data_IF_965431511269
#
_entry.id   IF_965431511269
#
_cell.length_a   1.000
_cell.length_b   1.000
_cell.length_c   1.000
_cell.angle_alpha   90.00
_cell.angle_beta   90.00
_cell.angle_gamma   90.00
#
_symmetry.space_group_name_H-M   'P 1'
#
loop_
_entity.id
_entity.type
_entity.pdbx_description
1 polymer ?
#
# COMPACT_ATOMS: atom_id res chain seq x y z
N UNK A 1 -11.55 13.52 -16.34
CA UNK A 1 -10.03 13.20 -17.19
C UNK A 1 -9.53 11.72 -17.64
N UNK A 2 -9.12 11.63 -18.91
CA UNK A 2 -8.42 10.64 -18.70
C UNK A 2 -7.69 9.93 -17.83
N UNK A 3 -7.43 8.55 -17.88
CA UNK A 3 -5.85 8.24 -17.31
C UNK A 3 -4.83 8.80 -17.15
N UNK A 4 -4.33 9.01 -18.30
CA UNK A 4 -3.03 9.57 -18.63
C UNK A 4 -3.06 11.22 -18.03
N UNK A 5 -4.22 11.98 -18.39
CA UNK A 5 -3.94 13.26 -17.76
C UNK A 5 -4.30 13.29 -16.13
N UNK A 6 -4.66 11.94 -15.67
CA UNK A 6 -4.95 12.16 -13.86
C UNK A 6 -2.83 11.44 -13.64
N UNK A 7 -2.43 10.20 -14.22
CA UNK A 7 -1.47 10.24 -14.02
C UNK A 7 -0.34 11.70 -14.27
N UNK A 8 -1.00 12.35 -15.22
CA UNK A 8 0.07 13.40 -14.81
C UNK A 8 -0.06 14.55 -14.15
N UNK A 9 -1.15 14.48 -13.56
CA UNK A 9 -1.97 15.40 -12.77
C UNK A 9 -1.20 15.58 -11.17
N UNK A 10 -1.42 13.54 -11.13
CA UNK A 10 -0.90 13.46 -9.65
C UNK A 10 0.63 13.56 -9.48
N UNK A 11 1.65 13.55 -8.60
CA UNK A 11 2.52 14.20 -7.90
C UNK A 11 2.92 13.52 -6.28
N UNK A 12 3.91 13.12 -5.67
CA UNK A 12 3.92 13.35 -4.33
C UNK A 12 4.32 14.16 -3.82
N UNK A 13 3.02 14.50 -3.12
CA UNK A 13 3.37 16.01 -2.51
C UNK A 13 3.60 15.84 -1.47
N UNK A 14 4.70 17.18 -1.38
CA UNK A 14 5.29 17.72 -0.11
C UNK A 14 5.13 18.24 1.10
N UNK A 15 4.08 19.06 0.33
CA UNK A 15 3.19 19.99 1.94
C UNK A 15 1.59 19.20 1.19
N UNK A 16 0.82 19.33 2.60
CA UNK A 16 -0.68 19.26 2.82
C UNK A 16 -1.04 20.38 3.07
N UNK A 17 -2.18 20.95 2.77
CA UNK A 17 -3.22 22.02 3.70
C UNK A 17 -3.81 21.26 4.82
N UNK A 18 -3.93 20.52 5.34
CA UNK A 18 -4.96 19.94 6.39
C UNK A 18 -6.33 19.49 6.18
N UNK A 19 -6.41 19.60 4.67
CA UNK A 19 -8.03 19.43 4.47
C UNK A 19 -8.28 18.23 4.25
N UNK A 20 -9.74 17.66 4.96
CA UNK A 20 -9.75 16.45 4.81
C UNK A 20 -10.25 15.97 3.40
N UNK A 21 -9.89 14.83 3.39
CA UNK A 21 -10.40 14.03 2.00
C UNK A 21 -12.20 13.12 2.93
N UNK A 22 -13.38 13.60 1.85
CA UNK A 22 -13.81 13.32 2.03
C UNK A 22 -14.36 11.44 2.24
N UNK A 23 -14.94 11.40 3.65
CA UNK A 23 -15.40 9.32 3.49
C UNK A 23 -15.31 9.01 2.25
N UNK A 24 -16.43 9.10 1.71
CA UNK A 24 -16.56 8.41 0.49
C UNK A 24 -15.61 8.12 -0.60
N UNK A 25 -14.48 9.40 -0.48
CA UNK A 25 -12.86 8.91 -1.48
C UNK A 25 -12.58 8.29 -0.98
N UNK A 26 -12.30 8.06 0.40
CA UNK A 26 -11.58 7.28 0.88
C UNK A 26 -11.73 5.98 1.15
N UNK A 27 -12.85 5.54 0.89
CA UNK A 27 -13.39 4.74 0.53
C UNK A 27 -13.38 3.98 -0.41
N UNK A 28 -13.53 4.26 -1.45
CA UNK A 28 -12.78 4.54 -3.24
C UNK A 28 -11.39 3.67 -3.33
N UNK A 29 -10.73 4.65 -2.56
CA UNK A 29 -9.35 4.25 -2.42
C UNK A 29 -9.10 2.81 -1.98
N UNK A 30 -9.68 3.12 -0.88
CA UNK A 30 -9.43 1.76 0.16
C UNK A 30 -10.26 0.24 -0.57
N UNK A 31 -11.31 0.52 -1.39
CA UNK A 31 -11.87 -0.23 -2.02
C UNK A 31 -10.76 -0.66 -3.42
N UNK A 32 -10.46 0.42 -4.02
CA UNK A 32 -9.49 -0.20 -5.02
C UNK A 32 -8.08 -0.83 -4.30
N UNK A 33 -7.35 -0.77 -3.41
CA UNK A 33 -6.37 -1.36 -2.69
C UNK A 33 -6.86 -2.32 -2.49
N UNK A 34 -7.89 -2.69 -2.31
CA UNK A 34 -8.48 -3.91 -1.74
C UNK A 34 -8.75 -5.16 -3.13
N UNK A 35 -9.30 -4.58 -4.01
CA UNK A 35 -9.32 -5.58 -5.29
C UNK A 35 -7.81 -5.16 -6.08
N UNK A 36 -6.79 -4.93 -5.98
CA UNK A 36 -5.68 -4.71 -6.81
C UNK A 36 -4.88 -6.24 -6.66
N UNK A 37 -4.63 -6.76 -8.22
CA UNK A 37 -4.37 -8.15 -8.12
C UNK A 37 -3.28 -8.66 -7.55
N UNK A 38 -2.76 -9.79 -7.14
CA UNK A 38 -1.77 -10.06 -6.50
C UNK A 38 -1.71 -11.36 -6.78
N UNK A 39 -0.11 -12.51 -6.41
CA UNK A 39 0.28 -13.06 -7.13
C UNK A 39 -0.72 -14.16 -6.30
N UNK A 40 -1.24 -15.20 -6.60
CA UNK A 40 -2.14 -16.45 -6.36
C UNK A 40 -3.37 -15.60 -5.85
N UNK A 41 -3.65 -14.53 -5.63
CA UNK A 41 -4.85 -13.77 -5.11
C UNK A 41 -4.30 -13.93 -3.46
N UNK A 42 -3.28 -14.11 -2.58
CA UNK A 42 -3.45 -14.59 -1.54
C UNK A 42 -3.65 -13.26 -0.71
N UNK A 43 -2.89 -11.62 -1.16
CA UNK A 43 -2.73 -10.40 -0.27
C UNK A 43 -2.19 -10.70 0.84
N UNK A 44 -0.94 -11.21 0.71
CA UNK A 44 0.12 -11.56 2.06
C UNK A 44 0.22 -9.85 2.46
N UNK A 45 -0.34 -9.20 2.53
CA UNK A 45 -0.09 -7.98 3.51
C UNK A 45 -1.35 -7.68 4.42
N UNK A 46 -1.71 -6.44 5.37
CA UNK A 46 -2.49 -5.93 5.95
C UNK A 46 -2.15 -4.68 5.16
N UNK A 47 -3.12 -3.65 5.47
CA UNK A 47 -3.12 -2.36 5.55
C UNK A 47 -3.79 -1.48 6.91
N UNK A 48 -2.74 -1.02 7.67
CA UNK A 48 -3.31 -0.32 8.45
C UNK A 48 -3.57 1.23 8.61
N UNK A 49 -4.81 2.06 8.73
CA UNK A 49 -5.58 2.62 8.72
C UNK A 49 -4.91 4.07 9.95
N UNK A 50 -4.62 4.78 10.02
CA UNK A 50 -3.73 5.45 11.05
C UNK A 50 -4.49 6.96 11.38
N UNK A 51 -5.40 7.34 12.38
CA UNK A 51 -6.46 8.00 12.67
C UNK A 51 -6.07 8.68 13.82
N UNK A 52 -5.42 8.14 14.64
CA UNK A 52 -5.29 8.76 16.33
C UNK A 52 -4.00 9.64 16.34
N UNK A 53 -4.20 11.45 16.24
CA UNK A 53 -3.25 12.22 16.44
C UNK A 53 -1.73 11.86 17.35
N UNK A 54 -2.10 11.37 18.62
CA UNK A 54 -1.01 11.21 19.06
C UNK A 54 -0.13 10.05 18.38
N UNK A 55 -0.63 9.00 17.58
CA UNK A 55 0.22 8.09 16.66
C UNK A 55 0.50 8.92 16.02
N UNK A 56 0.13 9.79 14.91
CA UNK A 56 0.60 10.17 14.35
C UNK A 56 2.00 11.13 14.28
N UNK A 57 1.79 11.46 15.74
CA UNK A 57 2.98 12.60 16.12
C UNK A 57 3.84 11.67 16.83
N UNK A 58 3.40 10.81 17.00
CA UNK A 58 4.52 9.47 17.72
C UNK A 58 4.95 9.03 16.07
N UNK A 59 4.78 8.62 15.18
CA UNK A 59 5.39 8.19 13.87
C UNK A 59 6.01 9.66 13.76
N UNK A 60 5.70 10.52 13.65
CA UNK A 60 6.28 11.68 12.78
C UNK A 60 8.07 11.80 13.53
N UNK A 61 7.75 11.97 15.22
CA UNK A 61 9.25 11.75 15.67
C UNK A 61 10.26 10.65 15.99
N UNK A 62 9.64 9.41 15.67
CA UNK A 62 10.10 8.50 15.74
C UNK A 62 10.42 7.77 14.87
N UNK A 63 9.18 7.63 13.48
CA UNK A 63 9.58 6.99 12.35
C UNK A 63 9.65 7.65 10.96
N UNK A 64 9.08 8.82 11.30
CA UNK A 64 8.71 9.27 9.63
C UNK A 64 9.16 10.71 9.47
N UNK A 65 10.04 11.80 9.96
CA UNK A 65 9.91 13.29 10.13
C UNK A 65 9.61 14.04 8.63
N UNK A 66 8.29 12.91 7.73
CA UNK A 66 7.72 14.14 6.92
C UNK A 66 6.66 14.66 7.00
N UNK A 67 6.48 15.95 6.85
CA UNK A 67 5.41 16.80 7.28
C UNK A 67 4.07 16.27 6.74
N UNK A 68 3.88 15.78 5.75
CA UNK A 68 2.76 15.04 5.10
C UNK A 68 2.08 13.86 6.24
N UNK A 69 3.01 13.49 7.13
CA UNK A 69 2.53 12.39 8.56
C UNK A 69 1.59 13.31 9.00
N UNK A 70 1.80 14.63 9.09
CA UNK A 70 1.20 15.49 10.38
C UNK A 70 -0.04 16.50 9.53
N UNK A 71 0.23 16.54 8.14
CA UNK A 71 -0.41 17.39 7.64
C UNK A 71 -1.89 16.47 6.94
N UNK A 72 -1.77 15.53 6.15
CA UNK A 72 -2.00 15.08 5.86
C UNK A 72 -3.48 14.02 6.18
N UNK A 73 -4.30 13.85 5.16
CA UNK A 73 -5.97 13.63 5.78
C UNK A 73 -5.91 11.95 6.42
N UNK A 74 -5.75 11.19 5.43
CA UNK A 74 -5.56 10.06 6.33
C UNK A 74 -4.18 9.02 5.64
N UNK A 75 -3.74 8.42 6.33
CA UNK A 75 -2.59 7.37 6.66
C UNK A 75 -2.59 6.07 6.56
N UNK A 76 -2.43 5.56 5.65
CA UNK A 76 -2.18 4.10 5.02
C UNK A 76 -0.81 3.29 5.49
N UNK A 77 -0.34 2.90 6.64
CA UNK A 77 0.81 1.85 6.42
C UNK A 77 0.65 0.20 5.64
N UNK A 78 0.76 0.10 4.76
CA UNK A 78 1.18 -1.21 4.14
C UNK A 78 2.30 -2.15 4.99
N UNK A 79 1.74 -2.97 5.41
CA UNK A 79 2.71 -4.14 6.26
C UNK A 79 2.35 -5.57 5.69
N UNK A 80 3.25 -6.30 5.43
CA UNK A 80 3.60 -6.97 4.84
C UNK A 80 3.73 -8.66 5.48
N UNK A 81 3.09 -9.78 5.34
CA UNK A 81 3.41 -10.93 6.07
C UNK A 81 4.84 -11.43 6.08
N UNK A 82 5.71 -11.36 6.91
CA UNK A 82 7.50 -11.68 7.12
C UNK A 82 7.09 -13.49 6.87
N UNK A 83 6.34 -14.02 7.46
CA UNK A 83 6.16 -15.41 6.76
C UNK A 83 4.68 -16.03 6.46
N UNK A 84 4.46 -17.11 5.27
CA UNK A 84 3.58 -17.10 4.69
C UNK A 84 3.81 -18.35 5.87
N UNK A 85 2.25 -18.76 6.59
CA UNK A 85 2.27 -19.75 7.13
C UNK A 85 1.03 -20.71 6.88
N UNK A 86 0.98 -21.71 6.94
CA UNK A 86 -0.19 -22.82 6.53
C UNK A 86 -1.70 -22.38 6.97
N UNK A 87 -1.91 -21.65 8.07
CA UNK A 87 -2.54 -21.23 8.64
C UNK A 87 -3.32 -19.71 7.59
N UNK A 88 -2.28 -19.41 7.32
CA UNK A 88 -2.50 -18.28 6.16
C UNK A 88 -3.49 -19.11 4.93
N UNK A 89 -2.70 -19.76 4.73
CA UNK A 89 -2.75 -20.42 3.07
C UNK A 89 -4.25 -20.87 3.74
N UNK A 90 -4.23 -21.76 4.48
CA UNK A 90 -5.79 -22.46 5.03
C UNK A 90 -7.37 -21.36 4.78
N UNK A 91 -6.56 -20.18 5.37
CA UNK A 91 -7.56 -18.96 5.63
C UNK A 91 -7.78 -18.65 4.30
N UNK A 92 -6.97 -18.61 3.52
CA UNK A 92 -7.16 -17.80 2.10
C UNK A 92 -7.93 -19.06 1.33
N UNK A 93 -8.16 -20.38 1.43
CA UNK A 93 -8.30 -21.22 0.71
C UNK A 93 -10.10 -21.41 1.12
N UNK A 94 -9.98 -21.48 2.46
CA UNK A 94 -11.81 -20.92 3.03
C UNK A 94 -12.29 -19.95 2.58
N UNK A 95 -11.66 -18.45 2.46
CA UNK A 95 -12.40 -17.56 1.86
C UNK A 95 -12.90 -17.86 0.05
N UNK A 96 -11.89 -18.36 -0.88
CA UNK A 96 -11.72 -18.85 -1.58
C UNK A 96 -13.15 -19.89 -2.22
N UNK A 97 -13.28 -20.67 -1.30
CA UNK A 97 -14.11 -21.43 -1.38
C UNK A 97 -15.71 -20.56 -1.04
N UNK A 98 -15.70 -20.43 0.28
CA UNK A 98 -16.73 -19.45 0.65
C UNK A 98 -17.29 -18.46 -0.49
N UNK A 99 -15.83 -17.83 -1.09
CA UNK A 99 -16.60 -16.46 -2.29
C UNK A 99 -17.09 -17.10 -3.40
N UNK A 100 -16.79 -18.50 -3.66
CA UNK A 100 -17.27 -19.23 -4.97
C UNK A 100 -18.14 -20.26 -4.73
N UNK A 101 -18.33 -20.21 -3.79
CA UNK A 101 -19.69 -21.39 -3.06
C UNK A 101 -19.59 -22.63 -3.53
N UNK A 102 -18.12 -23.15 -3.50
CA UNK A 102 -17.35 -24.52 -3.45
C UNK A 102 -17.17 -24.88 -2.25
N UNK A 103 -16.88 -26.51 -2.28
CA UNK A 103 -16.26 -27.36 -1.77
C UNK A 103 -14.76 -27.23 -1.17
N UNK A 104 -14.08 -27.10 0.08
CA UNK A 104 -12.96 -26.33 0.09
C UNK A 104 -12.33 -27.39 -0.45
N UNK A 105 -12.51 -28.60 -0.20
CA UNK A 105 -11.37 -29.97 -0.61
C UNK A 105 -11.44 -30.17 -2.09
N UNK A 106 -12.08 -29.29 -3.01
CA UNK A 106 -11.67 -28.99 -4.14
C UNK A 106 -10.50 -27.93 -4.44
N UNK A 107 -10.06 -27.45 -3.57
CA UNK A 107 -8.75 -26.78 -3.62
C UNK A 107 -7.72 -27.05 -3.13
N UNK A 108 -7.32 -28.54 -2.52
CA UNK A 108 -6.54 -29.51 -2.38
C UNK A 108 -5.23 -29.52 -3.53
N UNK A 109 -5.73 -29.06 -4.85
CA UNK A 109 -4.28 -28.91 -5.62
C UNK A 109 -3.96 -27.64 -5.92
N UNK A 110 -4.74 -26.83 -5.56
CA UNK A 110 -4.35 -24.84 -5.36
C UNK A 110 -3.78 -24.32 -4.20
N UNK A 111 -3.62 -25.38 -3.33
CA UNK A 111 -3.37 -25.28 -1.93
C UNK A 111 -2.23 -25.65 -1.64
N UNK A 112 -1.95 -26.78 -2.24
CA UNK A 112 -0.31 -27.20 -2.84
C UNK A 112 0.79 -26.31 -3.55
N UNK A 113 0.28 -25.54 -4.29
CA UNK A 113 1.17 -24.51 -4.63
C UNK A 113 1.53 -23.49 -3.65
N UNK A 114 1.13 -23.48 -2.81
CA UNK A 114 2.04 -22.82 -1.47
C UNK A 114 3.26 -23.30 -1.11
N UNK A 115 3.04 -24.68 -1.26
CA UNK A 115 3.69 -25.64 -0.21
C UNK A 115 5.18 -24.98 -0.37
N UNK A 116 5.74 -24.51 -1.15
CA UNK A 116 7.05 -23.98 -1.37
C UNK A 116 7.35 -22.78 -0.46
N UNK A 117 6.50 -21.95 -0.73
CA UNK A 117 6.55 -20.52 0.12
C UNK A 117 5.94 -20.65 1.75
N UNK A 118 5.18 -21.49 1.88
CA UNK A 118 5.11 -21.89 3.55
C UNK A 118 6.24 -22.36 4.49
N UNK A 119 7.17 -23.37 3.17
CA UNK A 119 8.66 -23.95 3.50
C UNK A 119 9.65 -22.59 3.25
N UNK A 120 9.31 -21.89 2.66
CA UNK A 120 10.28 -20.67 2.11
C UNK A 120 11.00 -19.91 3.96
N UNK A 121 11.96 -19.29 3.23
CA UNK A 121 12.82 -18.48 4.48
C UNK A 121 11.83 -17.10 4.66
N UNK A 122 11.73 -16.83 5.56
CA UNK A 122 11.09 -15.20 6.45
C UNK A 122 11.60 -14.00 5.25
N UNK A 123 12.76 -14.09 4.90
CA UNK A 123 13.31 -13.20 3.68
C UNK A 123 12.39 -13.24 2.42
N UNK A 124 12.68 -14.68 1.83
CA UNK A 124 11.77 -14.98 0.95
C UNK A 124 10.45 -14.57 0.76
N UNK A 125 9.94 -14.73 2.02
CA UNK A 125 8.65 -14.69 1.86
C UNK A 125 7.99 -13.04 1.77
N UNK A 126 8.80 -12.28 2.70
CA UNK A 126 8.63 -10.76 3.19
C UNK A 126 8.42 -10.45 1.77
N UNK A 127 10.07 -10.54 1.27
CA UNK A 127 10.58 -10.22 -0.08
C UNK A 127 9.19 -10.03 -1.32
N UNK A 128 8.44 -11.46 -1.30
CA UNK A 128 7.62 -11.71 -2.40
C UNK A 128 6.33 -10.77 -1.95
N UNK A 129 5.71 -11.23 -0.58
CA UNK A 129 4.40 -10.35 0.01
C UNK A 129 5.10 -8.82 -0.33
N UNK A 130 6.37 -7.87 -0.19
CA UNK A 130 6.22 -6.97 0.22
C UNK A 130 6.05 -6.36 -1.68
N UNK A 131 6.54 -7.58 -2.87
CA UNK A 131 6.31 -6.79 -4.11
C UNK A 131 4.67 -6.84 -4.18
N UNK A 132 3.58 -7.32 -3.75
CA UNK A 132 2.48 -6.85 -3.37
C UNK A 132 2.12 -6.30 -3.23
N UNK A 133 2.66 -5.29 -2.19
CA UNK A 133 2.18 -4.11 -1.40
C UNK A 133 2.04 -2.94 -2.65
N UNK A 134 3.46 -2.89 -3.44
CA UNK A 134 3.81 -2.24 -4.37
C UNK A 134 2.79 -2.14 -5.52
N UNK A 135 2.09 -3.34 -5.75
CA UNK A 135 0.87 -3.36 -6.62
C UNK A 135 -0.43 -3.08 -6.57
N UNK A 136 -0.53 -2.96 -4.89
CA UNK A 136 -1.64 -2.52 -4.26
C UNK A 136 -1.50 -0.88 -4.25
N UNK A 137 -0.25 -0.38 -3.44
CA UNK A 137 -0.55 0.99 -3.37
C UNK A 137 -0.12 1.38 -4.70
N UNK A 138 0.32 1.35 -6.16
CA UNK A 138 -0.17 1.68 -7.32
C UNK A 138 -1.20 1.50 -7.24
N UNK A 139 -2.03 0.76 -7.26
CA UNK A 139 -3.74 1.06 -8.14
C UNK A 139 -4.67 1.97 -6.83
N UNK A 140 -3.68 2.24 -5.62
CA UNK A 140 -4.20 3.30 -4.91
C UNK A 140 -3.90 4.57 -5.14
N UNK A 141 -2.71 4.78 -5.56
CA UNK A 141 -2.00 5.91 -6.42
C UNK A 141 -3.01 6.07 -7.48
N UNK A 142 -3.62 5.39 -8.15
CA UNK A 142 -4.49 6.07 -9.17
C UNK A 142 -5.34 6.11 -9.23
N UNK A 143 -6.50 4.97 -8.18
CA UNK A 143 -7.76 5.52 -7.52
C UNK A 143 -7.78 7.19 -6.95
N UNK A 144 -6.57 7.32 -6.03
CA UNK A 144 -6.19 8.42 -5.59
C UNK A 144 -6.70 9.81 -6.38
N UNK A 145 -5.52 9.75 -7.77
CA UNK A 145 -5.61 10.57 -8.90
C UNK A 145 -7.31 10.53 -9.76
N UNK A 146 -7.75 9.75 -9.57
CA UNK A 146 -9.39 9.43 -10.15
C UNK A 146 -10.37 10.41 -9.23
N UNK A 147 -9.84 10.43 -7.96
CA UNK A 147 -11.13 11.36 -7.30
C UNK A 147 -10.65 12.57 -6.91
N UNK A 148 -9.22 12.76 -7.44
CA UNK A 148 -8.62 13.67 -7.66
C UNK A 148 -8.35 14.07 -6.03
N UNK A 149 -7.60 13.44 -5.13
CA UNK A 149 -7.02 13.39 -3.42
C UNK A 149 -5.57 13.00 -4.20
N UNK A 150 -4.66 14.49 -3.88
CA UNK A 150 -3.56 13.56 -3.87
C UNK A 150 -2.92 12.85 -2.75
N UNK A 151 -2.33 11.96 -3.53
CA UNK A 151 -1.74 10.88 -2.71
C UNK A 151 0.29 10.43 -2.65
N UNK A 152 0.82 10.54 -1.66
CA UNK A 152 1.94 10.65 -1.30
C UNK A 152 2.39 9.31 -0.87
N UNK A 153 3.54 8.46 -1.69
CA UNK A 153 4.08 7.29 -0.78
C UNK A 153 5.13 7.76 -0.75
N UNK A 154 5.60 6.89 0.74
CA UNK A 154 6.19 7.19 1.58
C UNK A 154 7.55 5.50 1.75
N UNK A 155 9.24 5.75 1.59
CA UNK A 155 9.52 4.71 1.33
C UNK A 155 10.18 5.27 2.48
N UNK A 156 10.71 6.32 2.50
CA UNK A 156 11.95 6.92 3.46
C UNK A 156 11.38 7.32 4.75
N UNK A 157 10.96 5.96 5.62
CA UNK A 157 10.84 5.67 7.35
C UNK A 157 12.02 5.04 7.70
N UNK A 158 11.94 4.69 9.38
CA UNK A 158 12.60 3.66 10.14
C UNK A 158 11.74 2.60 10.17
N UNK A 159 11.58 1.64 9.56
CA UNK A 159 10.90 0.35 9.64
C UNK A 159 10.49 -0.46 10.77
N UNK A 160 11.97 -0.55 11.19
CA UNK A 160 12.10 -1.07 13.02
C UNK A 160 11.26 -0.42 13.94
N UNK A 161 11.68 1.29 14.12
CA UNK A 161 10.71 1.91 14.39
C UNK A 161 8.93 2.23 14.60
N UNK A 162 8.63 1.85 13.14
CA UNK A 162 7.46 1.80 12.82
C UNK A 162 6.84 0.25 13.39
N UNK A 163 7.25 -0.36 12.93
CA UNK A 163 7.40 -1.77 13.55
C UNK A 163 6.63 -1.92 14.49
N UNK A 164 7.77 -1.53 15.82
CA UNK A 164 7.13 -1.12 17.33
C UNK A 164 6.58 0.03 17.46
N UNK A 165 6.19 0.77 17.15
CA UNK A 165 5.18 1.80 17.04
C UNK A 165 3.64 1.43 17.02
N UNK A 166 3.37 0.52 15.73
CA UNK A 166 2.35 -0.76 15.85
C UNK A 166 2.34 -1.92 16.17
N UNK A 167 3.27 -2.09 17.00
CA UNK A 167 3.08 -3.86 16.96
C UNK A 167 3.27 -5.23 15.72
N UNK A 168 3.70 -4.76 14.92
CA UNK A 168 3.56 -5.72 13.87
C UNK A 168 4.27 -7.05 13.86
N UNK A 169 5.36 -7.15 14.44
CA UNK A 169 6.10 -8.02 14.30
C UNK A 169 5.42 -9.02 15.65
N UNK A 170 4.85 -9.07 16.40
CA UNK A 170 4.19 -10.53 17.07
C UNK A 170 3.44 -10.76 16.24
N UNK A 171 2.41 -9.91 15.24
CA UNK A 171 1.19 -10.21 13.98
C UNK A 171 2.29 -10.81 12.74
N UNK A 172 3.71 -11.20 13.00
CA UNK A 172 4.31 -11.86 11.71
C UNK A 172 3.87 -11.05 10.81
N UNK A 173 4.09 -9.37 10.29
CA UNK A 173 4.13 -8.49 10.08
C UNK A 173 5.26 -7.49 9.76
N UNK A 174 5.69 -6.56 8.83
CA UNK A 174 6.82 -5.99 9.10
C UNK A 174 6.05 -4.63 7.75
N UNK A 175 6.50 -3.31 8.55
CA UNK A 175 5.60 -1.90 7.43
C UNK A 175 6.78 -2.35 6.07
N UNK A 176 6.15 -1.91 4.90
CA UNK A 176 7.06 -1.60 3.68
C UNK A 176 6.69 -0.27 3.26
N UNK A 177 5.97 0.01 3.31
CA UNK A 177 5.70 1.79 2.46
C UNK A 177 4.45 2.30 3.12
N UNK A 178 4.19 3.71 3.05
CA UNK A 178 3.31 4.29 3.60
C UNK A 178 2.56 5.36 2.99
N UNK A 179 1.34 5.35 2.65
CA UNK A 179 0.44 5.60 1.45
C UNK A 179 -0.14 7.27 2.35
N UNK A 180 -0.06 8.46 1.90
CA UNK A 180 -0.59 9.48 2.62
C UNK A 180 -1.62 10.71 1.58
N UNK A 181 -2.66 10.68 1.82
CA UNK A 181 -3.79 10.74 1.17
C UNK A 181 -4.41 12.47 2.07
N UNK A 182 -4.54 13.59 1.09
CA UNK A 182 -4.58 14.59 0.92
C UNK A 182 -5.42 15.46 0.09
N UNK A 183 -4.76 16.68 0.19
CA UNK A 183 -4.93 18.01 -0.52
C UNK A 183 -3.76 19.15 -0.92
N UNK A 184 -2.67 19.12 -1.65
CA UNK A 184 -1.59 19.66 -1.77
C UNK A 184 -1.76 21.21 -1.04
N UNK A 185 -0.94 21.61 -0.70
CA UNK A 185 -0.54 23.46 -0.34
C UNK A 185 0.24 23.77 -1.53
N UNK A 186 -0.38 24.42 -2.83
CA UNK A 186 -0.09 24.95 -3.63
C UNK A 186 0.51 26.47 -3.67
N UNK A 187 0.88 26.72 -2.05
CA UNK A 187 2.20 27.77 -1.30
C UNK A 187 3.42 27.23 -1.12
N UNK A 188 2.82 26.17 -0.27
CA UNK A 188 4.34 25.61 0.71
C UNK A 188 4.98 24.48 0.15
N UNK A 189 4.55 24.01 -1.38
CA UNK A 189 4.42 22.73 -1.71
C UNK A 189 5.40 23.48 -2.71
N UNK A 190 7.01 23.38 -2.96
CA UNK A 190 7.63 23.99 -4.24
C UNK A 190 7.56 23.45 -5.52
N UNK A 191 7.26 21.89 -5.22
CA UNK A 191 6.77 20.78 -6.80
C UNK A 191 5.25 21.17 -7.03
N UNK A 192 4.75 21.57 -6.48
CA UNK A 192 3.07 21.95 -6.48
C UNK A 192 2.85 22.14 -8.34
N UNK A 193 4.33 23.18 -9.32
CA UNK A 193 4.20 23.86 -10.59
C UNK A 193 4.82 23.23 -11.09
N UNK A 194 5.98 21.69 -10.84
CA UNK A 194 6.96 21.65 -10.92
C UNK A 194 6.58 20.51 -12.61
N UNK A 195 7.21 20.54 -13.39
CA UNK A 195 7.17 19.50 -14.28
C UNK A 195 7.61 18.06 -13.70
N UNK A 196 7.10 17.33 -14.69
CA UNK A 196 7.14 15.77 -14.31
C UNK A 196 7.93 15.36 -15.11
N UNK A 197 9.37 14.65 -14.13
CA UNK A 197 10.46 14.17 -14.95
C UNK A 197 10.00 12.38 -15.06
N UNK A 198 10.21 12.35 -16.30
CA UNK A 198 10.50 10.48 -16.60
C UNK A 198 11.23 10.39 -17.89
N UNK A 199 11.52 9.17 -17.60
CA UNK A 199 12.45 8.62 -19.24
C UNK A 199 11.68 8.78 -20.33
N UNK A 200 12.42 9.05 -21.26
CA UNK A 200 11.32 8.45 -22.60
C UNK A 200 10.79 7.68 -22.98
N UNK A 201 10.29 7.42 -23.83
CA UNK A 201 9.33 6.15 -23.79
C UNK A 201 10.71 5.19 -24.92
N UNK A 202 11.37 5.75 -25.50
CA UNK A 202 12.99 4.71 -26.15
C UNK A 202 13.72 4.55 -25.08
N UNK A 203 13.95 5.18 -23.96
CA UNK A 203 14.78 5.04 -22.68
C UNK A 203 14.39 4.04 -22.14
N UNK A 204 13.11 3.61 -21.85
CA UNK A 204 12.37 2.57 -20.62
C UNK A 204 12.05 1.72 -21.59
N UNK A 205 11.65 1.03 -22.96
CA UNK A 205 11.10 0.25 -23.75
C UNK A 205 11.95 -0.40 -24.43
N UNK A 206 12.35 -1.61 -24.60
CA UNK A 206 13.43 -2.31 -25.49
C UNK A 206 12.50 -3.25 -26.09
N UNK A 207 12.48 -3.08 -27.20
CA UNK A 207 12.12 -3.89 -28.29
C UNK A 207 13.15 -4.55 -29.01
N UNK A 208 12.67 -6.22 -28.72
CA UNK A 208 13.61 -7.53 -28.94
C UNK A 208 12.93 -8.16 -29.87
#
# INVERSE_FOLDING_TARGET
>A
MSLIEQLNWRYATKRMNNAKVPVEKVDKIKEAIRLAPTSFGLQGFKVFEIEDAALRQRIYNEACQQPQILEGSNILVFAAYKKITAELVDEYMQNTAKTRNIPVESLDGFRAAFDGAVAGSEEQNFLWNAKQTYIALGTGLIAAAEEQVDATPIEGFNPAALDEILGLSPQNLGSVTILVLGYRDTVEDKYAAASKVRKSTEDLYVKL
#
